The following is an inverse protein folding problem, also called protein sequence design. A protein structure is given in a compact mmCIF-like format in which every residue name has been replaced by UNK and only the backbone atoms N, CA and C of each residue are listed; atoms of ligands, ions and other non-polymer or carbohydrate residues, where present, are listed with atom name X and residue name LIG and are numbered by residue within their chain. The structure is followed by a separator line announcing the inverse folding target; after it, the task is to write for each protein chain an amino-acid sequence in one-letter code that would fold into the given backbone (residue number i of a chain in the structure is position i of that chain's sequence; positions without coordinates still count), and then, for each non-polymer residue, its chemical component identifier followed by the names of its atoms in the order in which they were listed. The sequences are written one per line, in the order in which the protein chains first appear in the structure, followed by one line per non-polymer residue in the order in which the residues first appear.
data_IF_812739654148
#
_entry.id   IF_812739654148
#
_cell.length_a   1.000
_cell.length_b   1.000
_cell.length_c   1.000
_cell.angle_alpha   90.00
_cell.angle_beta   90.00
_cell.angle_gamma   90.00
#
_symmetry.space_group_name_H-M   'P 1'
#
loop_
_entity.id
_entity.type
_entity.pdbx_description
1 polymer ?
#
# COMPACT_ATOMS: atom_id res chain seq x y z
N UNK A 1 -14.84 -15.15 -6.80
CA UNK A 1 -15.18 -14.93 -8.48
C UNK A 1 -13.18 -15.32 -8.51
N UNK A 2 -13.08 -16.56 -9.48
CA UNK A 2 -12.23 -17.70 -9.09
C UNK A 2 -11.16 -17.27 -9.98
N UNK A 3 -9.47 -17.13 -9.82
CA UNK A 3 -8.77 -16.81 -10.41
C UNK A 3 -8.61 -18.05 -11.07
N UNK A 4 -8.90 -18.03 -12.69
CA UNK A 4 -8.20 -19.37 -13.38
C UNK A 4 -6.67 -19.48 -13.57
N UNK A 5 -6.59 -20.32 -12.40
CA UNK A 5 -4.68 -20.64 -12.34
C UNK A 5 -4.61 -21.43 -13.76
N UNK A 6 -4.18 -20.51 -14.58
CA UNK A 6 -3.45 -21.38 -16.27
C UNK A 6 -2.55 -22.68 -15.74
N UNK A 7 -2.64 -23.34 -15.31
CA UNK A 7 -1.69 -24.70 -15.18
C UNK A 7 -0.54 -24.50 -16.20
N UNK A 8 0.47 -25.17 -16.69
CA UNK A 8 1.51 -25.44 -17.51
C UNK A 8 1.16 -26.12 -18.88
N UNK A 9 -0.12 -26.97 -18.57
CA UNK A 9 -0.63 -27.49 -19.44
C UNK A 9 -1.31 -27.27 -20.57
N UNK A 10 -2.31 -25.88 -20.47
CA UNK A 10 -2.80 -25.28 -21.03
C UNK A 10 -1.86 -23.98 -22.33
N UNK A 11 -0.57 -23.69 -21.62
CA UNK A 11 0.35 -23.39 -22.58
C UNK A 11 1.08 -24.18 -23.41
N UNK A 12 1.07 -25.46 -23.59
CA UNK A 12 1.50 -26.49 -24.40
C UNK A 12 0.73 -27.06 -25.59
N UNK A 13 -0.47 -26.36 -24.90
CA UNK A 13 -2.34 -26.28 -25.99
C UNK A 13 -2.34 -25.91 -26.78
N UNK A 14 -1.96 -24.47 -26.20
CA UNK A 14 -2.26 -23.30 -26.92
C UNK A 14 -0.93 -22.95 -28.34
N UNK A 15 0.08 -23.98 -27.52
CA UNK A 15 1.22 -23.71 -28.54
C UNK A 15 1.19 -24.88 -29.71
N UNK A 16 0.75 -25.78 -29.34
CA UNK A 16 0.72 -27.02 -30.32
C UNK A 16 -0.36 -26.72 -31.36
N UNK A 17 -1.32 -26.10 -30.83
CA UNK A 17 -2.70 -25.22 -31.82
C UNK A 17 -2.39 -24.57 -32.86
N UNK A 18 -1.23 -23.45 -32.31
CA UNK A 18 -0.58 -22.33 -32.64
C UNK A 18 0.01 -23.03 -34.40
N UNK A 19 1.18 -24.26 -33.87
CA UNK A 19 1.82 -24.61 -34.62
C UNK A 19 0.70 -25.76 -36.23
N UNK A 20 0.12 -26.07 -35.79
CA UNK A 20 -1.17 -26.31 -36.49
C UNK A 20 -1.77 -25.86 -37.53
N UNK A 21 -2.02 -24.56 -37.21
CA UNK A 21 -2.35 -23.18 -37.82
C UNK A 21 -1.61 -22.79 -38.43
N UNK A 22 0.25 -22.68 -38.67
CA UNK A 22 0.87 -22.12 -39.25
C UNK A 22 0.82 -23.35 -40.26
N UNK A 23 0.75 -24.52 -40.02
CA UNK A 23 0.89 -25.66 -40.97
C UNK A 23 0.09 -25.69 -41.99
N UNK A 24 -1.03 -25.24 -41.63
CA UNK A 24 -2.43 -25.29 -42.14
C UNK A 24 -2.11 -24.13 -43.35
N UNK A 25 -2.02 -22.69 -42.48
CA UNK A 25 -1.91 -21.94 -43.40
C UNK A 25 -0.77 -21.79 -44.81
N UNK A 26 0.32 -22.23 -44.08
CA UNK A 26 1.83 -22.59 -44.90
C UNK A 26 1.61 -23.40 -46.48
N UNK A 27 0.43 -24.62 -45.99
CA UNK A 27 -0.26 -25.32 -46.79
C UNK A 27 -1.21 -24.98 -47.73
N UNK A 28 -2.13 -24.02 -47.23
CA UNK A 28 -3.11 -23.57 -48.05
C UNK A 28 -2.91 -22.67 -48.79
N UNK A 29 -1.23 -21.57 -48.43
CA UNK A 29 -0.96 -20.62 -48.92
C UNK A 29 0.17 -21.30 -50.47
N UNK A 30 0.66 -22.30 -49.97
CA UNK A 30 0.79 -23.37 -51.26
C UNK A 30 0.47 -23.91 -52.45
N UNK A 31 -0.73 -24.12 -51.81
CA UNK A 31 -2.02 -24.65 -52.72
C UNK A 31 -2.47 -23.27 -53.68
N UNK A 32 -2.42 -22.33 -52.82
CA UNK A 32 -3.14 -21.34 -53.65
C UNK A 32 -2.05 -20.44 -54.51
N UNK A 33 -0.70 -20.27 -54.36
CA UNK A 33 0.25 -20.02 -55.00
C UNK A 33 0.21 -20.65 -56.40
N UNK A 34 -0.04 -22.44 -56.53
CA UNK A 34 0.34 -23.31 -57.71
C UNK A 34 -1.05 -23.17 -58.40
N UNK A 35 -1.68 -22.75 -58.06
CA UNK A 35 -3.16 -22.41 -58.72
C UNK A 35 -3.98 -21.22 -59.01
N UNK A 36 -3.45 -19.73 -58.52
CA UNK A 36 -3.79 -18.64 -58.71
C UNK A 36 -2.69 -17.20 -58.76
N UNK A 37 -1.53 -17.38 -58.30
CA UNK A 37 -0.11 -16.44 -58.66
C UNK A 37 -0.87 -15.64 -57.49
N UNK A 38 -1.67 -15.85 -56.98
CA UNK A 38 -2.03 -14.56 -56.02
C UNK A 38 -0.64 -14.12 -55.32
N UNK A 39 -0.60 -12.74 -54.72
CA UNK A 39 0.36 -12.11 -54.23
C UNK A 39 1.00 -12.14 -53.08
N UNK A 40 2.12 -11.87 -52.66
CA UNK A 40 2.89 -12.39 -50.85
C UNK A 40 2.16 -10.95 -50.16
N UNK A 41 1.16 -10.38 -50.29
CA UNK A 41 0.35 -9.28 -49.73
C UNK A 41 -0.25 -9.86 -48.48
N UNK A 42 -1.06 -10.38 -48.58
CA UNK A 42 -2.16 -11.28 -47.03
C UNK A 42 -1.21 -11.77 -46.56
N UNK A 43 0.16 -12.36 -46.61
CA UNK A 43 1.24 -13.55 -45.47
C UNK A 43 1.37 -12.32 -44.97
N UNK A 44 1.74 -11.01 -45.18
CA UNK A 44 2.46 -10.03 -44.51
C UNK A 44 1.69 -9.55 -43.53
N UNK A 45 0.81 -9.38 -43.36
CA UNK A 45 0.00 -8.54 -43.04
C UNK A 45 -1.23 -9.33 -41.88
N UNK A 46 -1.15 -10.44 -41.96
CA UNK A 46 -1.28 -12.16 -40.97
C UNK A 46 -0.52 -12.08 -39.90
N UNK A 47 1.35 -11.76 -40.16
CA UNK A 47 2.37 -12.06 -39.57
C UNK A 47 2.40 -10.68 -38.87
N UNK A 48 2.03 -9.36 -39.27
CA UNK A 48 2.08 -7.80 -38.80
C UNK A 48 1.18 -7.78 -37.58
N UNK A 49 -0.06 -8.59 -37.86
CA UNK A 49 -1.53 -8.53 -36.77
C UNK A 49 -0.87 -9.59 -36.09
N UNK A 50 -0.19 -10.21 -35.98
CA UNK A 50 0.22 -11.56 -34.92
C UNK A 50 1.29 -11.11 -33.93
N UNK A 51 2.45 -10.50 -34.81
CA UNK A 51 3.13 -9.58 -34.11
C UNK A 51 2.97 -8.48 -33.07
N UNK A 52 2.19 -7.90 -33.30
CA UNK A 52 1.52 -6.84 -33.04
C UNK A 52 0.31 -7.37 -32.19
N UNK A 53 -0.30 -8.50 -31.79
CA UNK A 53 -0.93 -8.99 -31.00
C UNK A 53 -0.33 -9.72 -29.58
N UNK A 54 0.91 -10.04 -30.18
CA UNK A 54 2.18 -10.67 -28.83
C UNK A 54 2.75 -9.66 -28.30
N UNK A 55 2.96 -8.18 -29.17
CA UNK A 55 3.85 -7.24 -28.29
C UNK A 55 2.22 -6.77 -27.14
N UNK A 56 1.50 -6.51 -27.49
CA UNK A 56 0.34 -6.35 -26.70
C UNK A 56 -0.34 -7.14 -25.35
N UNK A 57 -0.01 -8.71 -25.34
CA UNK A 57 0.34 -9.70 -24.74
C UNK A 57 1.42 -9.22 -23.59
N UNK A 58 2.73 -9.47 -24.50
CA UNK A 58 3.60 -9.22 -23.77
C UNK A 58 3.78 -8.06 -22.56
N UNK A 59 3.43 -7.02 -22.93
CA UNK A 59 2.93 -5.61 -22.05
C UNK A 59 2.31 -5.63 -21.19
N UNK A 60 0.57 -6.88 -21.54
CA UNK A 60 -0.51 -7.06 -20.64
C UNK A 60 0.05 -7.96 -19.65
N UNK A 61 0.65 -9.28 -19.85
CA UNK A 61 1.55 -10.29 -19.21
C UNK A 61 2.60 -9.56 -17.89
N UNK A 62 3.38 -8.70 -18.58
CA UNK A 62 4.48 -7.66 -17.78
C UNK A 62 2.98 -6.96 -16.87
N UNK A 63 2.54 -6.29 -17.23
CA UNK A 63 1.89 -5.47 -16.56
C UNK A 63 0.77 -6.36 -15.19
N UNK A 64 0.35 -7.54 -15.54
CA UNK A 64 -0.43 -8.35 -14.55
C UNK A 64 0.73 -9.14 -13.47
N UNK A 65 2.13 -9.23 -13.65
CA UNK A 65 2.70 -9.28 -12.74
C UNK A 65 3.26 -8.20 -11.51
N UNK A 66 3.22 -7.09 -12.21
CA UNK A 66 3.50 -5.98 -11.23
C UNK A 66 2.50 -6.11 -10.35
N UNK A 67 1.24 -6.47 -10.66
CA UNK A 67 0.10 -6.27 -9.82
C UNK A 67 0.05 -6.99 -8.90
N UNK A 68 0.53 -8.36 -8.91
CA UNK A 68 0.10 -9.47 -8.57
C UNK A 68 1.64 -9.64 -7.20
N UNK A 69 2.95 -8.75 -7.31
CA UNK A 69 3.74 -8.90 -6.08
C UNK A 69 3.42 -8.06 -5.17
N UNK A 70 2.26 -7.07 -5.49
CA UNK A 70 2.83 -5.81 -4.19
C UNK A 70 1.22 -6.22 -3.54
N UNK A 71 0.53 -7.29 -3.33
CA UNK A 71 -0.79 -7.71 -2.55
C UNK A 71 0.03 -8.78 -1.79
N UNK A 72 0.52 -9.87 -1.81
CA UNK A 72 0.91 -10.83 -1.25
C UNK A 72 1.74 -10.25 -0.40
N UNK A 73 2.74 -9.19 -0.66
CA UNK A 73 3.54 -8.35 0.12
C UNK A 73 3.01 -7.39 1.55
N UNK A 74 1.94 -7.00 1.06
CA UNK A 74 1.24 -6.09 2.07
C UNK A 74 0.61 -6.95 3.07
N UNK A 75 -0.09 -7.94 2.37
CA UNK A 75 -0.57 -8.70 3.77
C UNK A 75 0.85 -9.23 4.64
N UNK A 76 1.99 -9.36 4.44
CA UNK A 76 3.16 -10.08 4.78
C UNK A 76 3.65 -8.92 5.53
N UNK A 77 3.95 -7.88 5.44
CA UNK A 77 3.98 -6.43 6.21
C UNK A 77 2.60 -6.11 7.13
N UNK A 78 1.71 -6.68 7.13
CA UNK A 78 0.51 -6.28 8.19
C UNK A 78 0.54 -7.36 9.32
N UNK A 79 0.58 -8.82 8.90
CA UNK A 79 1.11 -10.07 9.76
C UNK A 79 2.25 -9.77 10.50
N UNK A 80 3.52 -8.97 9.61
CA UNK A 80 4.49 -8.57 10.62
C UNK A 80 4.89 -7.62 11.65
N UNK A 81 3.70 -6.70 11.17
CA UNK A 81 3.72 -5.51 12.18
C UNK A 81 2.25 -6.02 13.31
N UNK A 82 1.81 -6.46 13.05
CA UNK A 82 0.68 -7.68 14.32
C UNK A 82 1.44 -8.53 15.22
N UNK A 83 2.73 -9.09 14.51
CA UNK A 83 3.49 -9.96 15.42
C UNK A 83 4.45 -9.38 16.37
N UNK A 84 4.75 -7.99 16.22
CA UNK A 84 5.72 -7.07 16.63
C UNK A 84 5.39 -7.29 18.08
N UNK A 85 6.88 -7.22 19.12
CA UNK A 85 7.21 -7.96 20.52
C UNK A 85 6.53 -6.23 21.07
N UNK A 86 5.63 -6.34 22.36
CA UNK A 86 5.31 -5.30 23.06
C UNK A 86 6.25 -4.14 23.25
N UNK A 87 7.51 -4.80 23.77
CA UNK A 87 8.77 -3.56 23.95
C UNK A 87 9.22 -2.71 22.96
N UNK A 88 8.67 -3.37 21.43
CA UNK A 88 9.14 -2.67 20.22
C UNK A 88 8.12 -1.67 19.91
N UNK A 89 6.82 -1.53 20.15
CA UNK A 89 5.54 -0.69 20.18
C UNK A 89 6.25 0.21 19.87
N UNK A 90 6.57 1.18 20.92
CA UNK A 90 6.83 2.59 21.11
C UNK A 90 7.87 2.94 19.79
N UNK A 91 9.12 1.77 19.72
CA UNK A 91 9.58 2.35 18.69
C UNK A 91 8.93 2.28 16.72
N UNK A 92 7.81 1.62 16.47
CA UNK A 92 7.09 1.55 15.53
C UNK A 92 6.47 2.37 15.78
N UNK A 93 5.27 3.11 16.85
CA UNK A 93 4.43 4.22 16.72
C UNK A 93 5.31 5.36 16.47
N UNK A 94 6.71 5.47 16.82
CA UNK A 94 7.42 7.01 17.16
C UNK A 94 7.55 7.23 15.39
N UNK A 95 7.99 5.65 14.63
CA UNK A 95 8.52 5.81 13.42
C UNK A 95 7.32 6.51 12.37
N UNK A 96 6.31 6.10 12.55
CA UNK A 96 5.19 6.44 11.87
C UNK A 96 4.18 7.78 12.29
N UNK A 97 4.55 8.29 13.50
CA UNK A 97 4.20 9.90 13.61
C UNK A 97 5.15 10.31 13.21
N UNK A 98 6.74 10.05 12.64
CA UNK A 98 7.75 11.09 12.07
C UNK A 98 7.31 11.59 10.79
N UNK A 99 6.86 10.12 9.88
CA UNK A 99 6.43 10.19 8.54
C UNK A 99 5.02 10.78 8.67
N UNK A 100 4.14 10.83 9.77
CA UNK A 100 3.14 11.67 9.60
C UNK A 100 3.36 13.30 9.50
N UNK A 101 3.89 13.17 10.26
CA UNK A 101 4.92 15.34 10.60
C UNK A 101 5.44 15.41 9.02
N UNK A 102 6.32 14.29 8.41
CA UNK A 102 7.25 14.98 7.46
C UNK A 102 6.36 15.01 6.25
N UNK A 103 5.00 14.47 6.19
CA UNK A 103 3.77 14.87 4.95
C UNK A 103 3.38 15.62 4.77
N UNK A 104 3.66 17.23 5.92
CA UNK A 104 3.03 18.37 6.15
C UNK A 104 4.02 19.05 6.16
N UNK A 105 3.81 20.54 4.82
CA UNK A 105 5.05 21.38 4.78
C UNK A 105 4.77 22.17 5.53
N UNK A 106 5.67 22.98 6.28
CA UNK A 106 5.86 24.23 7.51
C UNK A 106 4.64 24.97 7.01
N UNK A 107 4.30 25.13 6.01
CA UNK A 107 3.33 26.55 5.05
C UNK A 107 1.85 25.58 5.50
N UNK A 108 1.64 24.57 5.32
CA UNK A 108 0.13 23.89 5.36
C UNK A 108 0.06 23.51 6.87
N UNK A 109 1.12 23.70 7.66
CA UNK A 109 0.95 23.21 9.40
C UNK A 109 0.94 24.88 10.06
N UNK A 110 1.35 26.34 9.52
CA UNK A 110 1.06 27.52 10.20
C UNK A 110 0.02 27.58 9.59
N UNK A 111 -0.60 27.42 8.15
CA UNK A 111 -1.64 28.33 8.08
C UNK A 111 -2.86 27.66 8.55
N UNK A 112 -2.81 25.84 8.81
CA UNK A 112 -3.63 25.12 9.73
C UNK A 112 -3.82 25.22 11.38
N UNK A 113 -2.46 26.17 11.69
CA UNK A 113 -2.24 26.07 13.37
C UNK A 113 -3.07 27.50 13.29
N UNK A 114 -3.62 28.46 12.24
CA UNK A 114 -3.78 29.91 12.67
C UNK A 114 -5.59 29.89 12.58
N UNK A 115 -5.98 28.77 12.13
CA UNK A 115 -7.54 28.33 11.74
C UNK A 115 -8.12 28.15 13.14
N UNK A 116 -7.04 27.05 14.30
CA UNK A 116 -7.50 26.46 15.15
C UNK A 116 -8.04 27.22 15.68
N UNK A 117 -9.48 27.43 16.47
CA UNK A 117 -9.91 27.79 17.54
C UNK A 117 -8.88 27.67 19.05
N UNK A 118 -8.26 29.03 19.70
CA UNK A 118 -7.16 28.47 21.10
C UNK A 118 -8.22 27.90 21.55
N UNK A 119 -9.11 27.47 22.14
CA UNK A 119 -9.96 26.63 22.94
C UNK A 119 -10.05 25.47 22.68
N UNK A 120 -9.42 24.99 21.38
CA UNK A 120 -9.52 23.84 20.74
C UNK A 120 -8.25 23.35 21.01
N UNK A 121 -7.06 24.44 20.98
CA UNK A 121 -5.63 23.54 20.41
C UNK A 121 -5.31 22.46 21.39
N UNK A 122 -4.47 21.83 21.68
CA UNK A 122 -3.78 20.75 22.09
C UNK A 122 -3.17 21.50 23.69
N UNK A 123 -3.62 21.46 24.79
CA UNK A 123 -2.93 22.42 25.90
C UNK A 123 -1.34 22.11 26.97
N UNK A 124 -1.14 20.93 26.03
CA UNK A 124 0.54 20.54 26.03
C UNK A 124 1.43 21.02 24.92
N UNK A 125 1.34 21.48 23.53
CA UNK A 125 2.20 22.16 22.97
C UNK A 125 1.38 23.40 22.57
N UNK A 126 0.04 23.67 22.16
CA UNK A 126 0.01 24.93 21.83
C UNK A 126 -0.08 25.23 20.19
N UNK A 127 0.96 24.05 19.23
CA UNK A 127 0.79 24.08 18.05
C UNK A 127 -0.18 23.44 17.08
N UNK A 128 -1.26 22.33 17.93
CA UNK A 128 -2.09 21.44 17.08
C UNK A 128 -3.31 21.16 17.42
N UNK A 129 -4.27 20.98 17.08
CA UNK A 129 -5.42 20.53 17.41
C UNK A 129 -5.70 19.61 18.77
N UNK A 130 -6.43 20.24 19.62
CA UNK A 130 -6.35 18.45 20.83
C UNK A 130 -8.03 17.71 19.45
N UNK A 131 -7.08 16.44 19.96
CA UNK A 131 -7.94 15.33 18.80
C UNK A 131 -8.23 13.83 19.35
N UNK A 132 -7.47 14.30 20.85
CA UNK A 132 -7.49 13.40 21.40
C UNK A 132 -8.94 13.04 22.85
N UNK A 133 -9.50 11.91 22.85
CA UNK A 133 -10.40 12.41 23.93
C UNK A 133 -10.19 10.98 25.07
N UNK A 134 -10.17 11.31 26.01
CA UNK A 134 -9.30 10.10 27.01
C UNK A 134 -10.86 9.47 27.65
N UNK A 135 -10.43 8.48 28.07
CA UNK A 135 -11.43 7.72 28.50
C UNK A 135 -11.33 7.09 30.32
N UNK A 136 -12.12 7.41 31.45
CA UNK A 136 -13.32 8.04 30.87
C UNK A 136 -13.68 9.13 31.44
N UNK A 137 -12.98 10.03 31.73
CA UNK A 137 -13.38 11.06 31.97
C UNK A 137 -13.81 12.30 31.22
N UNK A 138 -13.64 11.59 29.57
CA UNK A 138 -13.87 12.28 28.64
C UNK A 138 -13.42 14.02 27.94
N UNK A 139 -12.25 14.12 28.74
CA UNK A 139 -11.46 15.05 27.97
C UNK A 139 -10.97 15.44 26.62
N UNK A 140 -10.99 16.39 26.22
CA UNK A 140 -10.31 16.47 24.53
C UNK A 140 -9.28 17.33 24.62
N UNK A 141 -8.60 17.00 25.05
CA UNK A 141 -7.20 18.04 25.15
C UNK A 141 -6.13 18.15 24.95
N UNK A 142 -5.40 16.92 23.83
CA UNK A 142 -4.18 16.76 23.24
C UNK A 142 -4.42 16.17 21.87
N UNK A 143 -3.42 16.69 21.36
CA UNK A 143 -2.84 15.98 19.73
C UNK A 143 -2.39 14.58 20.00
N UNK A 144 -2.53 14.02 19.07
CA UNK A 144 -1.92 12.74 18.53
C UNK A 144 -0.52 12.32 19.19
N UNK A 145 0.76 13.40 18.46
CA UNK A 145 1.51 13.07 19.28
C UNK A 145 1.89 13.41 20.66
N UNK A 146 1.14 14.36 21.62
CA UNK A 146 1.55 15.00 22.92
C UNK A 146 0.88 13.57 23.40
N UNK A 147 0.16 12.80 23.46
CA UNK A 147 -1.09 12.00 23.69
C UNK A 147 -0.10 10.35 23.78
N UNK A 148 0.66 10.24 22.29
CA UNK A 148 1.24 9.08 22.16
C UNK A 148 2.63 9.11 23.16
N UNK A 149 3.21 10.45 23.35
CA UNK A 149 4.72 10.70 24.31
C UNK A 149 4.31 10.77 25.80
N UNK A 150 2.91 11.14 26.17
CA UNK A 150 2.94 10.98 27.51
C UNK A 150 2.33 9.25 27.60
N UNK A 151 1.82 8.48 26.48
CA UNK A 151 1.48 6.95 27.26
C UNK A 151 3.03 5.87 27.01
N UNK A 152 4.03 6.59 26.17
CA UNK A 152 5.08 6.01 25.81
C UNK A 152 6.03 6.51 27.32
N UNK A 153 5.82 7.25 27.96
CA UNK A 153 6.62 7.75 29.40
C UNK A 153 5.80 6.85 30.53
N UNK A 154 4.62 6.50 30.20
CA UNK A 154 3.62 5.98 31.34
C UNK A 154 3.71 4.22 31.01
N UNK A 155 4.18 3.60 29.88
CA UNK A 155 4.87 2.42 29.42
C UNK A 155 5.93 2.55 29.98
N UNK A 156 7.09 3.24 30.04
CA UNK A 156 8.47 3.43 30.46
C UNK A 156 8.82 3.18 31.41
N UNK A 157 7.55 3.89 32.31
CA UNK A 157 7.92 3.72 33.70
C UNK A 157 7.29 2.85 34.57
N UNK A 158 6.07 2.01 33.52
CA UNK A 158 5.66 0.99 34.73
C UNK A 158 4.03 1.85 35.17
N UNK A 159 4.08 3.18 35.20
CA UNK A 159 2.75 3.98 35.60
C UNK A 159 1.75 3.72 34.77
N UNK A 160 0.20 4.24 36.15
CA UNK A 160 -0.63 4.53 35.17
C UNK A 160 -0.79 5.73 34.35
N UNK A 161 -1.34 5.37 32.66
CA UNK A 161 -1.34 6.63 32.42
C UNK A 161 -2.44 7.49 32.97
N UNK A 162 -2.25 9.10 33.27
CA UNK A 162 -3.52 9.65 34.06
C UNK A 162 -3.64 10.97 32.73
N UNK A 163 -4.99 11.61 32.66
CA UNK A 163 -5.57 12.51 32.22
C UNK A 163 -4.64 13.80 32.75
N UNK A 164 -4.23 14.38 31.69
CA UNK A 164 -3.72 15.42 32.31
C UNK A 164 -4.69 16.89 33.04
N UNK A 165 -5.54 16.83 32.66
CA UNK A 165 -6.54 17.53 33.75
C UNK A 165 -6.92 17.03 34.63
N UNK A 166 -7.79 16.18 34.34
CA UNK A 166 -8.28 15.69 36.22
C UNK A 166 -7.43 14.61 36.63
N UNK A 167 -6.32 14.19 36.42
CA UNK A 167 -5.39 13.25 36.49
C UNK A 167 -6.44 11.22 37.09
N UNK A 168 -7.35 11.37 36.39
CA UNK A 168 -8.20 10.52 36.20
C UNK A 168 -7.37 9.26 35.39
N UNK A 169 -7.16 8.08 35.83
CA UNK A 169 -6.39 6.78 34.85
C UNK A 169 -7.33 6.84 33.56
N UNK A 170 -6.54 6.82 32.32
CA UNK A 170 -7.17 6.75 31.19
C UNK A 170 -6.96 5.06 30.73
N UNK A 171 -8.13 4.66 30.75
CA UNK A 171 -8.29 3.35 30.18
C UNK A 171 -8.46 3.25 28.62
N UNK A 172 -8.69 3.99 27.82
CA UNK A 172 -8.86 4.26 26.70
C UNK A 172 -8.96 5.50 25.96
N UNK A 173 -8.03 5.56 24.80
CA UNK A 173 -8.58 6.67 23.97
C UNK A 173 -9.68 6.76 22.84
N UNK A 174 -10.10 7.32 22.65
CA UNK A 174 -10.61 7.87 20.96
C UNK A 174 -10.28 8.74 20.84
N UNK A 175 -10.29 8.82 19.20
CA UNK A 175 -9.49 9.73 18.04
C UNK A 175 -8.15 8.96 17.38
N UNK A 176 -7.48 9.88 16.54
CA UNK A 176 -6.09 9.09 15.83
C UNK A 176 -5.33 9.97 16.40
N UNK A 177 -4.06 9.01 16.48
CA UNK A 177 -2.66 9.46 17.24
C UNK A 177 -2.40 10.12 15.67
N UNK A 178 -2.28 9.51 14.47
CA UNK A 178 -1.74 9.57 13.15
C UNK A 178 -2.85 10.27 12.00
N UNK A 179 -3.00 11.18 11.38
CA UNK A 179 -3.77 12.14 10.66
C UNK A 179 -3.37 11.29 9.91
N UNK A 180 -2.37 10.82 8.50
CA UNK A 180 -2.41 10.74 7.56
C UNK A 180 -2.39 9.37 7.50
N UNK A 181 -2.27 8.11 7.98
CA UNK A 181 -2.19 6.62 8.23
C UNK A 181 -2.34 6.32 5.95
N UNK A 182 -3.87 6.73 5.50
CA UNK A 182 -3.93 6.33 4.32
C UNK A 182 -2.76 6.97 3.27
N UNK A 183 -2.27 7.97 3.79
CA UNK A 183 -1.02 7.89 1.94
C UNK A 183 0.15 7.76 2.57
N UNK A 184 0.71 6.91 3.84
CA UNK A 184 1.72 6.41 4.45
C UNK A 184 2.07 5.12 2.74
N UNK A 185 3.40 5.74 2.49
CA UNK A 185 3.76 4.60 1.08
C UNK A 185 4.57 3.46 1.91
N UNK A 186 3.94 2.24 1.27
CA UNK A 186 4.38 0.29 1.57
C UNK A 186 5.64 0.47 1.75
N UNK A 187 6.53 1.46 0.92
CA UNK A 187 8.22 1.05 0.96
C UNK A 187 8.62 1.68 2.57
N UNK A 188 8.15 2.52 3.30
CA UNK A 188 8.23 3.31 4.20
C UNK A 188 7.82 2.48 5.89
N UNK A 189 6.95 1.55 5.07
CA UNK A 189 6.35 0.47 6.43
C UNK A 189 7.51 -1.15 6.25
N UNK A 190 7.86 -1.06 5.20
CA UNK A 190 8.46 -2.03 4.39
C UNK A 190 10.19 -1.83 5.56
N UNK A 191 10.61 0.13 5.64
CA UNK A 191 11.93 -0.23 5.86
C UNK A 191 11.22 0.05 7.73
N UNK A 192 10.44 0.51 8.07
CA UNK A 192 9.99 0.29 9.36
C UNK A 192 10.33 -1.28 10.31
N UNK A 193 9.66 -2.43 9.21
CA UNK A 193 9.55 -3.95 9.39
C UNK A 193 10.59 -4.19 9.32
N UNK A 194 11.42 -3.81 8.31
CA UNK A 194 12.78 -4.45 8.75
C UNK A 194 13.67 -3.61 9.76
N UNK A 195 13.97 -2.73 10.11
CA UNK A 195 14.17 -2.32 10.87
C UNK A 195 14.01 -2.89 12.75
N UNK A 196 12.81 -3.09 12.98
CA UNK A 196 12.36 -3.94 13.44
C UNK A 196 12.54 -5.77 13.69
N UNK A 197 13.47 -6.13 12.60
CA UNK A 197 13.63 -7.14 12.39
C UNK A 197 15.44 -7.62 12.87
N UNK A 198 16.07 -6.43 12.37
CA UNK A 198 17.63 -6.18 12.80
C UNK A 198 17.68 -5.85 14.75
#
# INVERSE_FOLDING_TARGET
MDAIRINGGQIIIYGLSFLSLILVNNVMTLVLFSYLGCSFVPMAIVLVIYGFLLLCWSKYSRKSKTTSETKPDRKFLMDALRSVETSKIPYVVDRFLELDKAGETTEEQEERISRIPLDSCCVVCLSSEACIRTLPCSHTVTCGWCAWQSLKISFENGTPHRCVICRTEIEDFTGSLIKNLMNIKWKDVRKIVDEIKE
#
